data_IF_545629965070
#
_entry.id   IF_545629965070
#
_cell.length_a   1.000
_cell.length_b   1.000
_cell.length_c   1.000
_cell.angle_alpha   90.00
_cell.angle_beta   90.00
_cell.angle_gamma   90.00
#
_symmetry.space_group_name_H-M   'P 1'
#
loop_
_entity.id
_entity.type
_entity.pdbx_description
1 polymer ?
#
# COMPACT_ATOMS: atom_id res chain seq x y z
N UNK A 1 39.47 -19.55 -0.12
CA UNK A 1 38.12 -19.37 -0.45
C UNK A 1 36.64 -20.23 0.17
N UNK A 2 37.42 -21.49 1.34
CA UNK A 2 36.36 -21.66 2.41
C UNK A 2 35.37 -20.76 3.22
N UNK A 3 36.32 -19.77 3.60
CA UNK A 3 35.55 -18.64 4.87
C UNK A 3 34.70 -17.74 4.23
N UNK A 4 34.39 -17.32 2.95
CA UNK A 4 34.12 -16.95 2.38
C UNK A 4 32.56 -17.05 2.27
N UNK A 5 32.56 -18.58 1.65
CA UNK A 5 31.19 -19.35 0.78
C UNK A 5 30.30 -20.06 2.69
N UNK A 6 31.42 -20.38 3.32
CA UNK A 6 30.30 -20.46 4.81
C UNK A 6 29.67 -19.52 4.88
N UNK A 7 30.06 -18.14 5.20
CA UNK A 7 29.56 -16.83 5.33
C UNK A 7 28.71 -16.51 4.78
N UNK A 8 28.42 -17.20 3.42
CA UNK A 8 27.68 -16.19 2.86
C UNK A 8 25.97 -17.78 2.28
N UNK A 9 26.89 -18.54 2.51
CA UNK A 9 25.75 -20.00 3.08
C UNK A 9 24.71 -19.79 4.36
N UNK A 10 25.58 -19.45 5.25
CA UNK A 10 25.20 -18.91 7.19
C UNK A 10 24.32 -17.69 6.36
N UNK A 11 24.08 -16.74 5.80
CA UNK A 11 23.64 -15.58 5.65
C UNK A 11 22.57 -16.06 4.80
N UNK A 12 22.32 -16.71 3.98
CA UNK A 12 21.41 -17.36 2.89
C UNK A 12 20.61 -18.37 3.52
N UNK A 13 20.89 -19.14 4.47
CA UNK A 13 20.40 -19.82 5.36
C UNK A 13 19.17 -19.19 6.36
N UNK A 14 19.73 -18.13 6.93
CA UNK A 14 18.76 -17.36 8.27
C UNK A 14 18.42 -16.43 7.30
N UNK A 15 18.30 -16.15 5.98
CA UNK A 15 17.27 -14.94 4.82
C UNK A 15 16.51 -16.44 4.81
N UNK A 16 16.73 -17.75 4.93
CA UNK A 16 15.23 -18.40 4.55
C UNK A 16 14.42 -19.01 5.84
N UNK A 17 15.26 -18.77 7.04
CA UNK A 17 14.69 -19.34 7.72
C UNK A 17 13.83 -17.71 8.46
N UNK A 18 14.17 -16.83 8.17
CA UNK A 18 13.52 -15.53 8.21
C UNK A 18 12.20 -15.48 7.76
N UNK A 19 12.18 -16.25 6.21
CA UNK A 19 11.27 -15.63 5.08
C UNK A 19 10.46 -17.12 5.73
N UNK A 20 10.71 -18.05 5.89
CA UNK A 20 9.98 -19.39 6.66
C UNK A 20 8.83 -18.89 8.06
N UNK A 21 9.81 -18.31 9.00
CA UNK A 21 9.27 -17.93 9.73
C UNK A 21 8.04 -16.40 8.83
N UNK A 22 8.41 -15.32 8.50
CA UNK A 22 7.24 -14.53 8.07
C UNK A 22 6.15 -15.72 6.93
N UNK A 23 6.50 -16.45 6.25
CA UNK A 23 5.52 -17.72 5.97
C UNK A 23 4.18 -17.98 6.96
N UNK A 24 4.66 -18.42 7.40
CA UNK A 24 4.41 -19.31 8.95
C UNK A 24 3.05 -18.57 9.70
N UNK A 25 3.79 -16.93 9.58
CA UNK A 25 3.37 -15.90 10.89
C UNK A 25 2.33 -15.18 9.99
N UNK A 26 2.02 -15.39 8.22
CA UNK A 26 1.46 -14.60 7.30
C UNK A 26 -0.12 -15.79 7.44
N UNK A 27 0.37 -17.49 7.54
CA UNK A 27 -0.88 -18.31 7.55
C UNK A 27 -1.68 -18.25 8.96
N UNK A 28 -0.42 -17.84 9.93
CA UNK A 28 -1.97 -17.68 11.40
C UNK A 28 -2.58 -16.53 10.96
N UNK A 29 -2.24 -15.32 10.83
CA UNK A 29 -3.04 -14.28 10.22
C UNK A 29 -4.13 -14.42 9.88
N UNK A 30 -4.34 -15.51 8.38
CA UNK A 30 -5.05 -16.11 7.61
C UNK A 30 -5.92 -16.75 8.01
N UNK A 31 -5.66 -17.46 9.09
CA UNK A 31 -6.14 -18.58 9.95
C UNK A 31 -7.13 -17.78 10.44
N UNK A 32 -6.67 -16.89 11.83
CA UNK A 32 -7.27 -16.18 12.25
C UNK A 32 -8.04 -15.48 12.02
N UNK A 33 -7.96 -14.65 10.48
CA UNK A 33 -8.99 -14.21 9.55
C UNK A 33 -10.14 -14.25 9.52
N UNK A 34 -10.16 -15.75 9.32
CA UNK A 34 -11.58 -16.62 9.04
C UNK A 34 -12.16 -16.87 10.72
N UNK A 35 -11.52 -16.96 11.98
CA UNK A 35 -11.90 -17.43 13.14
C UNK A 35 -12.54 -16.07 14.13
N UNK A 36 -13.87 -15.97 13.89
CA UNK A 36 -14.74 -14.97 14.80
C UNK A 36 -14.57 -15.11 16.25
N UNK A 37 -14.62 -13.86 16.99
CA UNK A 37 -14.92 -12.52 16.62
C UNK A 37 -14.37 -12.03 16.70
N UNK A 38 -13.38 -10.91 15.32
CA UNK A 38 -12.96 -9.47 15.59
C UNK A 38 -13.18 -8.64 16.63
N UNK A 39 -12.87 -7.95 17.01
CA UNK A 39 -13.12 -6.92 18.24
C UNK A 39 -13.52 -5.64 17.91
N UNK A 40 -15.07 -5.33 17.66
CA UNK A 40 -15.35 -4.11 16.43
C UNK A 40 -14.65 -2.65 17.19
N UNK A 41 -14.24 -2.62 18.79
CA UNK A 41 -14.07 -1.10 18.48
C UNK A 41 -12.65 -1.42 18.69
N UNK A 42 -11.88 -2.33 18.49
CA UNK A 42 -10.36 -2.45 17.85
C UNK A 42 -10.60 -2.31 16.45
N UNK A 43 -11.03 -2.94 15.41
CA UNK A 43 -11.04 -1.85 14.20
C UNK A 43 -11.35 -1.14 14.20
N UNK A 44 -13.08 -0.58 14.01
CA UNK A 44 -12.78 1.11 14.49
C UNK A 44 -11.57 1.65 14.74
N UNK A 45 -10.78 1.70 15.96
CA UNK A 45 -10.07 2.61 15.97
C UNK A 45 -8.36 2.53 15.43
N UNK A 46 -8.73 1.00 14.36
CA UNK A 46 -7.69 0.68 13.13
C UNK A 46 -8.06 1.95 11.97
N UNK A 47 -9.05 2.03 12.20
CA UNK A 47 -9.83 2.84 10.80
C UNK A 47 -9.50 4.42 10.64
N UNK A 48 -9.92 4.86 11.75
CA UNK A 48 -9.44 5.86 12.29
C UNK A 48 -8.08 6.45 11.80
N UNK A 49 -7.36 5.68 12.52
CA UNK A 49 -6.00 5.88 12.60
C UNK A 49 -5.10 5.36 11.14
N UNK A 50 -5.22 4.52 10.85
CA UNK A 50 -5.14 4.58 9.19
C UNK A 50 -6.17 5.02 7.92
N UNK A 51 -7.39 5.56 8.15
CA UNK A 51 -7.90 6.17 7.21
C UNK A 51 -7.73 8.12 7.42
N UNK A 52 -8.59 8.16 8.17
CA UNK A 52 -8.89 9.52 9.04
C UNK A 52 -7.43 9.88 9.00
N UNK A 53 -6.99 9.79 9.62
CA UNK A 53 -5.72 10.79 9.97
C UNK A 53 -4.50 10.89 9.02
N UNK A 54 -5.13 9.62 7.75
CA UNK A 54 -4.22 9.89 6.41
C UNK A 54 -4.82 10.45 5.37
N UNK A 55 -6.46 11.30 5.30
CA UNK A 55 -6.64 11.34 4.13
C UNK A 55 -6.01 12.76 3.76
N UNK A 56 -5.67 13.27 4.30
CA UNK A 56 -4.76 15.16 3.80
C UNK A 56 -3.66 14.50 3.33
N UNK A 57 -2.33 13.23 3.63
CA UNK A 57 -1.20 13.43 3.14
C UNK A 57 -1.66 12.10 1.35
N UNK A 58 -2.90 11.53 1.74
CA UNK A 58 -2.89 11.13 0.46
C UNK A 58 -3.66 11.99 -0.80
N UNK A 59 -4.44 13.31 -0.69
CA UNK A 59 -5.31 13.89 -0.94
C UNK A 59 -4.21 15.08 -1.80
N UNK A 60 -3.07 15.42 -0.83
CA UNK A 60 -2.00 16.21 -1.65
C UNK A 60 -1.23 15.58 -2.43
N UNK A 61 -0.95 14.60 -1.92
CA UNK A 61 0.03 13.72 -2.93
C UNK A 61 -0.73 13.54 -4.09
N UNK A 62 -1.63 12.84 -4.29
CA UNK A 62 -2.81 12.60 -5.28
C UNK A 62 -3.10 13.35 -6.37
N UNK A 63 -2.73 14.61 -5.62
CA UNK A 63 -3.52 15.96 -6.71
C UNK A 63 -2.27 16.40 -7.13
N UNK A 64 -0.45 16.44 -6.50
CA UNK A 64 0.55 16.63 -6.86
C UNK A 64 0.76 15.86 -7.93
N UNK A 65 0.81 14.05 -7.45
CA UNK A 65 1.02 13.36 -8.88
C UNK A 65 -0.09 13.59 -9.99
N UNK A 66 -1.17 13.68 -10.02
CA UNK A 66 -1.84 13.95 -10.99
C UNK A 66 -1.52 15.21 -12.07
N UNK A 67 -1.60 16.53 -11.23
CA UNK A 67 -0.65 17.65 -11.76
C UNK A 67 0.51 17.56 -12.62
N UNK A 68 1.37 16.78 -12.12
CA UNK A 68 2.67 16.57 -12.64
C UNK A 68 2.54 15.52 -14.00
N UNK A 69 1.88 14.82 -13.33
CA UNK A 69 1.23 13.66 -14.49
C UNK A 69 1.02 14.46 -16.04
N UNK A 70 -0.18 15.00 -15.90
CA UNK A 70 -1.03 15.85 -16.60
C UNK A 70 0.02 16.93 -17.41
N UNK A 71 0.46 17.39 -16.86
CA UNK A 71 1.73 18.37 -17.74
C UNK A 71 2.51 17.33 -18.51
N UNK A 72 3.27 16.83 -18.03
CA UNK A 72 4.09 15.38 -18.43
C UNK A 72 3.84 14.88 -19.87
N UNK A 73 2.20 14.58 -19.95
CA UNK A 73 1.36 13.98 -20.86
C UNK A 73 1.04 15.37 -22.05
N UNK A 74 0.75 16.23 -21.56
CA UNK A 74 0.37 17.46 -22.37
C UNK A 74 1.56 17.63 -22.79
N UNK A 75 2.83 17.71 -22.67
CA UNK A 75 4.47 18.34 -23.53
C UNK A 75 4.53 17.32 -24.21
N UNK A 76 4.54 15.88 -24.02
CA UNK A 76 4.84 14.70 -24.92
C UNK A 76 4.04 14.76 -26.03
N UNK A 77 2.44 14.72 -25.93
CA UNK A 77 1.53 14.52 -26.54
C UNK A 77 1.10 15.88 -27.52
N UNK A 78 1.41 16.82 -27.13
CA UNK A 78 1.32 18.24 -28.17
C UNK A 78 1.84 18.41 -29.56
N UNK A 79 3.08 17.66 -29.91
CA UNK A 79 3.65 17.74 -31.32
C UNK A 79 2.91 16.80 -31.81
N UNK A 80 1.45 15.71 -31.67
CA UNK A 80 0.74 15.02 -32.44
C UNK A 80 -1.05 15.66 -32.58
N UNK A 81 -0.93 16.89 -31.68
CA UNK A 81 -1.94 17.62 -32.14
C UNK A 81 -3.28 16.38 -31.36
N UNK A 82 -2.84 15.91 -30.15
CA UNK A 82 -3.86 14.54 -29.71
C UNK A 82 -3.88 15.36 -27.99
N UNK A 83 -3.56 16.56 -27.43
CA UNK A 83 -4.20 17.23 -26.61
C UNK A 83 -5.33 16.69 -25.70
N UNK A 84 -6.51 16.00 -26.25
CA UNK A 84 -7.58 15.68 -26.05
C UNK A 84 -7.16 14.14 -24.77
N UNK A 85 -6.26 13.40 -25.98
CA UNK A 85 -5.89 12.35 -24.97
C UNK A 85 -5.58 12.19 -23.86
N UNK A 86 -4.77 13.40 -23.34
CA UNK A 86 -4.21 13.30 -22.49
C UNK A 86 -4.93 13.06 -20.78
N UNK A 87 -6.30 13.10 -21.27
CA UNK A 87 -7.41 13.01 -19.83
C UNK A 87 -7.47 11.52 -19.37
N UNK A 88 -7.70 10.53 -21.14
CA UNK A 88 -7.86 9.22 -20.72
C UNK A 88 -6.54 8.77 -20.54
N UNK A 89 -5.43 9.37 -20.42
CA UNK A 89 -4.07 8.74 -20.24
C UNK A 89 -4.06 9.09 -18.59
N UNK A 90 -4.26 9.91 -18.30
CA UNK A 90 -3.99 10.21 -17.14
C UNK A 90 -5.25 9.67 -15.90
N UNK A 91 -5.98 9.55 -16.87
CA UNK A 91 -7.42 8.58 -15.53
C UNK A 91 -6.63 7.04 -15.82
N UNK A 92 -5.93 6.68 -16.54
CA UNK A 92 -6.10 5.15 -16.94
C UNK A 92 -4.95 4.89 -16.01
N UNK A 93 -3.85 5.43 -16.11
CA UNK A 93 -2.83 5.53 -15.34
C UNK A 93 -2.94 5.61 -13.84
N UNK A 94 -2.97 6.55 -13.54
CA UNK A 94 -3.97 6.70 -12.02
C UNK A 94 -4.70 5.54 -11.27
N UNK A 95 -5.61 5.16 -12.31
CA UNK A 95 -6.32 4.20 -11.53
C UNK A 95 -6.19 2.86 -11.85
N UNK A 96 -5.02 2.58 -12.72
CA UNK A 96 -4.25 1.06 -12.67
C UNK A 96 -2.93 1.27 -11.78
N UNK A 97 -2.32 2.20 -11.39
CA UNK A 97 -0.81 2.30 -11.36
C UNK A 97 -0.60 3.45 -10.05
N UNK A 98 -0.70 4.24 -10.49
CA UNK A 98 -0.37 5.49 -9.76
C UNK A 98 -0.83 6.25 -8.20
N UNK A 99 -2.13 5.59 -8.36
CA UNK A 99 -3.27 5.85 -6.91
C UNK A 99 -2.58 4.84 -6.37
N UNK A 100 -2.51 3.69 -6.95
CA UNK A 100 -2.80 1.86 -5.63
C UNK A 100 -1.13 2.40 -5.09
N UNK A 101 -0.46 2.74 -5.77
CA UNK A 101 1.45 2.78 -5.50
C UNK A 101 1.53 3.99 -4.91
N UNK A 102 0.82 5.03 -4.68
CA UNK A 102 1.55 6.52 -3.98
C UNK A 102 0.54 6.49 -2.62
N UNK A 103 -0.60 5.69 -3.18
CA UNK A 103 -1.24 5.30 -1.56
C UNK A 103 -0.56 4.35 -0.46
N UNK A 104 -0.21 3.20 -1.69
CA UNK A 104 0.49 2.13 -0.25
C UNK A 104 1.80 2.84 0.28
N UNK A 105 2.87 3.32 -0.53
CA UNK A 105 3.62 3.68 -0.35
C UNK A 105 3.83 5.14 1.36
N UNK A 106 2.80 5.99 0.32
CA UNK A 106 2.92 7.17 1.88
C UNK A 106 2.28 6.30 3.81
N UNK A 107 1.09 5.57 2.82
CA UNK A 107 0.73 4.84 3.91
C UNK A 107 1.99 4.18 4.64
N UNK A 108 2.70 3.19 3.98
CA UNK A 108 3.87 2.66 4.97
C UNK A 108 4.54 3.56 5.45
N UNK A 109 5.09 4.53 5.24
CA UNK A 109 5.70 5.75 5.82
C UNK A 109 5.25 5.93 7.02
N UNK A 110 4.10 6.35 6.62
CA UNK A 110 2.86 7.51 8.21
C UNK A 110 2.62 6.08 8.79
N UNK A 111 1.78 4.88 8.52
CA UNK A 111 1.21 4.15 9.20
C UNK A 111 1.90 2.91 9.66
N UNK A 112 2.59 2.26 8.53
CA UNK A 112 3.48 1.04 8.72
C UNK A 112 4.60 0.95 9.81
N UNK A 113 5.12 2.76 9.73
CA UNK A 113 6.30 2.83 10.78
C UNK A 113 5.72 2.87 11.81
N UNK A 114 4.62 3.61 12.16
CA UNK A 114 3.79 3.48 13.40
C UNK A 114 3.11 2.30 13.76
N UNK A 115 2.71 1.29 13.28
CA UNK A 115 2.19 0.06 13.27
C UNK A 115 3.53 -1.03 13.70
N UNK A 116 4.84 -0.80 13.19
CA UNK A 116 5.85 -1.52 13.65
C UNK A 116 6.70 -0.91 15.07
N UNK A 117 6.38 0.28 15.38
CA UNK A 117 7.09 1.03 16.26
C UNK A 117 6.49 0.44 17.67
N UNK A 118 4.71 0.62 17.52
CA UNK A 118 3.60 0.55 18.67
C UNK A 118 4.14 -0.97 19.17
N UNK A 119 4.50 -1.83 18.25
CA UNK A 119 4.43 -3.21 17.95
C UNK A 119 5.63 -3.83 18.81
N UNK A 120 6.57 -2.50 18.41
CA UNK A 120 7.93 -3.08 18.85
C UNK A 120 8.21 -2.26 20.39
N UNK A 121 7.19 -1.46 20.77
CA UNK A 121 7.23 -0.43 22.42
C UNK A 121 7.03 -1.51 23.41
N UNK A 122 5.66 -2.36 22.83
CA UNK A 122 4.90 -3.14 23.24
C UNK A 122 5.57 -4.45 23.69
N UNK A 123 6.48 -5.17 22.99
CA UNK A 123 7.58 -6.14 22.84
C UNK A 123 8.58 -5.75 24.03
N UNK A 124 9.37 -4.70 23.69
CA UNK A 124 10.38 -3.94 24.54
C UNK A 124 10.05 -4.00 26.11
N UNK A 125 8.67 -3.51 26.25
CA UNK A 125 7.93 -3.21 27.80
C UNK A 125 7.06 -4.54 28.07
N UNK A 126 7.60 -5.98 27.70
CA UNK A 126 7.08 -7.10 28.26
C UNK A 126 5.35 -7.13 27.85
N UNK A 127 4.75 -5.93 27.39
CA UNK A 127 3.60 -6.18 27.47
C UNK A 127 2.30 -7.17 26.26
N UNK A 128 3.70 -7.67 25.39
CA UNK A 128 3.15 -8.56 24.17
C UNK A 128 3.20 -10.41 25.03
N UNK A 129 4.29 -10.04 25.89
CA UNK A 129 4.60 -11.39 26.95
C UNK A 129 3.29 -11.83 27.88
N UNK A 130 3.32 -10.51 28.51
CA UNK A 130 2.12 -10.54 29.58
C UNK A 130 0.34 -10.68 29.02
N UNK A 131 0.18 -10.47 27.48
CA UNK A 131 -1.03 -11.17 26.99
C UNK A 131 -0.91 -12.66 26.75
N UNK A 132 0.53 -13.07 26.23
CA UNK A 132 0.58 -14.42 26.07
C UNK A 132 0.40 -15.21 27.54
N UNK A 133 0.85 -14.91 28.26
CA UNK A 133 0.58 -15.38 30.29
C UNK A 133 -0.77 -15.51 30.21
N UNK A 134 -1.33 -14.12 29.78
CA UNK A 134 -3.04 -14.56 30.31
C UNK A 134 -3.76 -14.80 29.05
N UNK A 135 -3.35 -16.19 28.82
CA UNK A 135 -3.81 -16.95 27.13
C UNK A 135 -4.63 -15.91 26.37
N UNK A 136 -3.79 -15.21 25.53
CA UNK A 136 -4.31 -14.18 24.94
C UNK A 136 -3.77 -14.29 23.97
N UNK A 137 -3.83 -14.72 23.00
CA UNK A 137 -3.06 -14.65 21.18
C UNK A 137 -3.01 -13.32 20.73
N UNK A 138 -1.81 -12.50 21.05
CA UNK A 138 -0.96 -11.54 21.08
C UNK A 138 -1.03 -11.15 19.21
N UNK A 139 -1.22 -12.28 18.20
CA UNK A 139 -1.02 -12.00 16.38
C UNK A 139 -2.72 -11.67 16.30
N UNK A 140 -3.79 -12.67 17.24
CA UNK A 140 -5.28 -12.30 16.90
C UNK A 140 -5.75 -11.10 17.24
N UNK A 141 -4.86 -10.48 18.83
CA UNK A 141 -5.41 -9.51 19.64
C UNK A 141 -4.92 -8.04 19.01
N UNK A 142 -3.83 -7.98 18.14
CA UNK A 142 -2.76 -6.71 18.20
C UNK A 142 -2.42 -6.90 16.22
N UNK A 143 -2.35 -8.07 15.73
CA UNK A 143 -2.77 -7.97 14.39
C UNK A 143 -3.42 -8.14 13.56
N UNK A 144 -4.38 -8.54 13.95
CA UNK A 144 -5.44 -8.93 12.73
C UNK A 144 -5.96 -7.53 12.99
N UNK A 145 -6.74 -7.39 13.76
CA UNK A 145 -7.46 -5.77 13.29
C UNK A 145 -7.15 -4.95 12.87
N UNK A 146 -5.78 -4.73 12.93
CA UNK A 146 -4.68 -3.63 11.87
C UNK A 146 -5.04 -4.47 10.63
N UNK A 147 -4.89 -5.30 10.39
CA UNK A 147 -4.77 -6.12 8.80
C UNK A 147 -5.94 -6.09 8.08
N UNK A 148 -7.29 -6.28 8.74
CA UNK A 148 -8.33 -6.43 8.68
C UNK A 148 -8.71 -4.55 8.04
N UNK A 149 -8.32 -3.63 8.84
CA UNK A 149 -8.34 -2.34 8.63
C UNK A 149 -7.78 -1.89 7.64
N UNK A 150 -6.67 -2.39 7.58
CA UNK A 150 -5.68 -1.84 6.00
C UNK A 150 -5.92 -2.47 5.22
N UNK A 151 -7.04 -3.99 4.82
CA UNK A 151 -7.56 -4.30 3.76
C UNK A 151 -8.76 -3.45 3.46
N UNK A 152 -9.53 -2.89 4.04
CA UNK A 152 -10.67 -2.31 3.66
C UNK A 152 -9.81 -0.60 3.31
N UNK A 153 -9.14 0.12 4.08
CA UNK A 153 -9.06 1.15 4.19
C UNK A 153 -8.16 1.62 3.19
N UNK A 154 -6.68 0.97 2.53
CA UNK A 154 -6.33 1.43 1.46
C UNK A 154 -6.43 1.61 0.26
N UNK A 155 -7.93 0.59 -0.21
CA UNK A 155 -8.78 0.74 -1.70
C UNK A 155 -9.33 2.21 -1.36
N UNK A 156 -10.08 2.17 -0.18
CA UNK A 156 -10.86 3.67 -0.08
C UNK A 156 -9.60 4.80 -0.25
N UNK A 157 -8.86 4.96 0.34
CA UNK A 157 -7.78 6.11 -0.37
C UNK A 157 -7.34 5.71 -1.11
N UNK A 158 -7.39 4.64 -1.80
CA UNK A 158 -6.82 5.08 -3.70
C UNK A 158 -7.61 5.28 -4.29
N UNK A 159 -9.35 5.08 -3.78
CA UNK A 159 -10.67 5.84 -4.10
C UNK A 159 -10.20 7.39 -4.50
N UNK A 160 -9.51 7.85 -3.32
CA UNK A 160 -9.59 9.26 -3.22
C UNK A 160 -8.84 9.98 -3.84
N UNK A 161 -7.40 8.97 -3.75
CA UNK A 161 -6.29 9.58 -4.87
C UNK A 161 -6.58 9.39 -6.18
N UNK A 162 -7.47 8.36 -6.65
CA UNK A 162 -7.63 8.58 -8.24
C UNK A 162 -8.49 9.68 -8.46
N UNK A 163 -9.58 10.34 -7.65
CA UNK A 163 -10.87 11.72 -8.06
C UNK A 163 -9.76 13.00 -7.68
N UNK A 164 -9.10 12.79 -6.74
CA UNK A 164 -8.11 14.71 -6.48
C UNK A 164 -7.10 14.14 -7.51
N UNK A 165 -5.96 12.92 -8.13
CA UNK A 165 -5.46 13.33 -9.34
C UNK A 165 -5.95 13.39 -10.42
N UNK A 166 -7.27 13.33 -10.54
CA UNK A 166 -8.28 13.56 -12.01
C UNK A 166 -8.52 14.82 -12.04
N UNK A 167 -8.88 15.26 -10.78
CA UNK A 167 -9.24 17.06 -10.74
C UNK A 167 -7.80 17.68 -11.03
N UNK A 168 -6.65 17.22 -9.96
CA UNK A 168 -5.82 18.11 -10.61
C UNK A 168 -5.41 18.10 -11.74
N UNK A 169 -5.31 16.81 -12.72
CA UNK A 169 -5.10 17.10 -14.07
C UNK A 169 -5.51 17.61 -14.90
N UNK A 170 -7.34 17.89 -14.67
CA UNK A 170 -8.19 18.69 -14.80
C UNK A 170 -7.76 20.00 -15.06
N UNK A 171 -7.61 20.77 -13.81
CA UNK A 171 -6.95 21.61 -13.32
C UNK A 171 -5.78 22.41 -14.16
N UNK A 172 -4.52 21.95 -14.83
CA UNK A 172 -3.71 21.61 -15.33
C UNK A 172 -4.11 22.04 -17.02
N UNK A 173 -4.99 20.91 -17.49
CA UNK A 173 -5.65 21.01 -18.69
C UNK A 173 -6.39 21.97 -18.91
N UNK A 174 -7.07 22.29 -18.29
CA UNK A 174 -8.19 23.27 -19.00
C UNK A 174 -7.97 25.02 -18.30
N UNK A 175 -6.71 25.22 -16.77
CA UNK A 175 -6.36 26.46 -16.57
C UNK A 175 -5.13 26.62 -17.40
N UNK A 176 -3.86 26.05 -17.32
CA UNK A 176 -2.95 26.14 -18.05
C UNK A 176 -2.89 25.82 -19.33
N UNK A 177 -3.49 24.96 -20.17
CA UNK A 177 -3.42 24.68 -21.35
C UNK A 177 -4.36 25.26 -22.22
N UNK A 178 -5.90 25.65 -21.92
CA UNK A 178 -6.83 25.77 -22.55
C UNK A 178 -7.27 24.83 -22.85
N UNK A 179 -7.31 23.77 -22.51
CA UNK A 179 -7.78 22.59 -23.30
C UNK A 179 -9.61 22.18 -22.98
N UNK A 180 -10.05 22.54 -24.27
CA UNK A 180 -11.58 22.22 -24.16
C UNK A 180 -12.16 21.28 -22.88
N UNK A 181 -12.42 21.73 -21.84
CA UNK A 181 -12.96 20.88 -21.00
C UNK A 181 -14.43 19.90 -21.21
N UNK A 182 -14.85 20.15 -22.22
CA UNK A 182 -16.04 19.41 -22.25
C UNK A 182 -15.43 17.93 -22.73
N UNK A 183 -14.96 18.24 -23.86
CA UNK A 183 -13.88 17.54 -25.17
C UNK A 183 -13.19 16.62 -24.34
N UNK A 184 -12.42 17.42 -23.23
CA UNK A 184 -11.24 16.12 -22.63
C UNK A 184 -12.38 15.46 -21.43
N UNK A 185 -13.49 15.92 -20.78
CA UNK A 185 -13.90 14.85 -19.77
C UNK A 185 -14.80 13.93 -20.98
N UNK A 186 -15.51 13.88 -21.68
CA UNK A 186 -16.00 13.18 -22.83
C UNK A 186 -14.83 11.84 -23.03
N UNK A 187 -13.97 12.51 -23.77
CA UNK A 187 -12.81 11.37 -24.09
C UNK A 187 -12.57 10.39 -22.92
N UNK A 188 -12.17 11.42 -21.48
CA UNK A 188 -11.83 10.37 -20.58
C UNK A 188 -12.62 9.40 -20.12
N UNK A 189 -13.87 9.51 -19.79
CA UNK A 189 -15.01 8.92 -19.83
C UNK A 189 -15.46 8.03 -20.68
N UNK A 190 -15.23 8.15 -22.30
CA UNK A 190 -14.84 7.21 -23.22
C UNK A 190 -13.99 5.78 -23.04
N UNK A 191 -12.62 6.45 -22.72
CA UNK A 191 -11.98 5.65 -22.69
C UNK A 191 -11.85 4.59 -21.62
N UNK A 192 -12.01 5.24 -20.17
CA UNK A 192 -12.03 4.78 -18.71
C UNK A 192 -12.80 4.10 -18.65
N UNK A 193 -12.81 2.52 -18.39
CA UNK A 193 -13.70 1.66 -18.34
C UNK A 193 -13.34 1.30 -16.73
N UNK A 194 -14.77 0.49 -16.17
CA UNK A 194 -14.39 0.36 -14.65
C UNK A 194 -13.70 -0.80 -14.19
N UNK A 195 -13.04 -1.22 -15.16
CA UNK A 195 -12.22 -2.65 -15.36
C UNK A 195 -10.76 -2.00 -14.60
N UNK A 196 -10.01 -0.68 -15.37
CA UNK A 196 -9.08 -0.03 -14.68
C UNK A 196 -9.67 0.38 -13.27
N UNK A 197 -10.54 0.49 -12.54
CA UNK A 197 -10.72 1.20 -11.56
C UNK A 197 -10.70 -0.07 -10.72
N UNK A 198 -11.20 -1.46 -10.91
CA UNK A 198 -11.64 -2.46 -10.12
C UNK A 198 -9.81 -3.15 -10.23
N UNK A 199 -8.89 -3.12 -11.35
CA UNK A 199 -7.71 -3.76 -10.82
C UNK A 199 -7.03 -2.79 -9.82
N UNK A 200 -6.94 -1.57 -9.99
CA UNK A 200 -6.59 -0.72 -8.85
C UNK A 200 -6.75 -1.14 -7.11
N UNK A 201 -8.14 -1.09 -7.31
CA UNK A 201 -8.37 -1.79 -5.80
C UNK A 201 -8.23 -2.51 -5.54
N UNK A 202 -7.93 -3.66 -6.42
CA UNK A 202 -8.09 -5.03 -5.99
C UNK A 202 -6.23 -5.08 -5.46
N UNK A 203 -5.27 -4.84 -6.44
CA UNK A 203 -3.90 -4.51 -6.05
C UNK A 203 -3.69 -3.72 -4.84
N UNK A 204 -4.46 -2.37 -4.39
CA UNK A 204 -4.52 -1.21 -3.10
C UNK A 204 -5.10 -2.77 -2.17
N UNK A 205 -5.86 -3.16 -2.28
CA UNK A 205 -6.69 -4.20 -0.86
C UNK A 205 -5.41 -5.33 -0.61
N UNK A 206 -4.39 -5.77 -1.67
CA UNK A 206 -3.70 -6.77 -1.53
C UNK A 206 -2.43 -6.09 -1.29
N UNK A 207 -1.94 -4.96 -1.43
CA UNK A 207 -0.90 -3.58 -0.72
C UNK A 207 -0.91 -3.55 0.82
N UNK A 208 -2.51 -3.18 1.23
CA UNK A 208 -2.77 -3.22 2.32
C UNK A 208 -2.50 -4.26 3.58
N UNK A 209 -2.63 -5.56 2.49
CA UNK A 209 -2.70 -6.90 3.12
C UNK A 209 -0.89 -7.03 3.85
N UNK A 210 -0.37 -6.83 2.24
CA UNK A 210 0.74 -7.37 2.69
C UNK A 210 2.32 -6.10 3.84
N UNK A 211 1.22 -5.16 3.51
CA UNK A 211 1.94 -3.66 4.35
C UNK A 211 1.88 -4.04 5.92
N UNK A 212 0.43 -4.42 6.17
CA UNK A 212 0.34 -4.71 7.66
C UNK A 212 0.70 -5.80 8.07
N UNK A 213 0.71 -6.65 7.35
CA UNK A 213 1.99 -7.83 8.01
C UNK A 213 2.76 -8.00 7.69
N UNK A 214 3.95 -7.06 6.78
CA UNK A 214 5.59 -7.17 7.12
C UNK A 214 5.88 -5.85 8.03
N UNK A 215 4.91 -5.10 8.41
CA UNK A 215 5.10 -4.12 9.78
C UNK A 215 4.76 -4.84 10.80
N UNK A 216 3.71 -5.20 10.72
CA UNK A 216 3.20 -5.86 12.01
C UNK A 216 4.69 -7.22 12.73
N UNK A 217 5.45 -8.10 11.52
CA UNK A 217 6.79 -8.97 11.54
C UNK A 217 7.53 -8.49 12.39
N UNK A 218 7.79 -7.29 11.67
CA UNK A 218 9.32 -6.18 12.14
C UNK A 218 9.05 -5.95 13.14
N UNK A 219 7.96 -5.36 13.64
CA UNK A 219 7.50 -4.94 15.20
C UNK A 219 7.33 -5.98 16.24
N UNK A 220 6.89 -6.92 16.18
CA UNK A 220 6.78 -8.36 16.90
C UNK A 220 8.18 -9.16 17.31
N UNK A 221 9.29 -8.73 16.21
CA UNK A 221 10.53 -9.01 16.73
C UNK A 221 11.61 -8.33 16.91
N UNK A 222 11.28 -7.58 17.34
CA UNK A 222 12.20 -6.03 17.78
C UNK A 222 12.65 -6.65 19.60
N UNK A 223 13.90 -6.37 19.74
CA UNK A 223 14.67 -7.01 21.36
C UNK A 223 15.14 -5.98 21.47
N UNK A 224 15.66 -4.49 20.63
CA UNK A 224 17.25 -3.88 21.44
C UNK A 224 16.54 -2.45 22.22
N UNK A 225 15.74 -3.16 22.86
CA UNK A 225 15.20 -1.67 23.73
C UNK A 225 14.63 -0.36 22.83
N UNK A 226 14.74 0.52 23.42
CA UNK A 226 14.21 2.00 23.01
C UNK A 226 14.62 2.02 20.70
N UNK A 227 15.87 1.75 21.23
CA UNK A 227 17.01 1.81 19.79
C UNK A 227 16.38 0.70 18.65
N UNK A 228 15.98 -0.46 19.15
CA UNK A 228 15.74 -1.74 18.41
C UNK A 228 14.30 -1.35 17.79
N UNK A 229 13.38 -0.20 18.76
CA UNK A 229 11.88 0.39 18.10
C UNK A 229 12.17 0.87 16.90
N UNK A 230 13.10 1.46 16.63
CA UNK A 230 13.54 2.62 15.27
C UNK A 230 14.21 1.79 14.46
N UNK A 231 14.75 0.74 14.80
CA UNK A 231 15.84 0.02 13.77
C UNK A 231 14.58 -0.90 12.51
N UNK A 232 13.59 -1.18 14.43
CA UNK A 232 12.77 -2.43 13.66
C UNK A 232 11.61 -1.66 12.59
N UNK A 233 11.01 -0.33 12.65
CA UNK A 233 10.17 0.82 11.99
C UNK A 233 10.65 0.65 10.73
N UNK A 234 12.39 1.46 10.92
CA UNK A 234 12.76 1.32 9.46
C UNK A 234 12.94 0.73 8.76
N UNK A 235 13.36 -0.94 8.82
CA UNK A 235 13.15 -2.04 8.38
C UNK A 235 11.92 -2.49 7.98
N UNK A 236 11.04 -2.37 8.65
CA UNK A 236 9.73 -2.72 8.19
C UNK A 236 9.49 -1.75 6.82
N UNK A 237 9.66 -0.16 7.10
CA UNK A 237 9.37 0.33 5.97
C UNK A 237 10.02 0.14 4.78
N UNK A 238 11.53 -0.05 5.15
CA UNK A 238 12.20 -0.63 3.72
C UNK A 238 12.08 -2.04 3.33
N UNK A 239 11.57 -2.96 4.08
CA UNK A 239 11.15 -4.34 3.44
C UNK A 239 9.69 -4.37 2.88
N UNK A 240 8.79 -3.04 3.47
CA UNK A 240 7.31 -3.13 2.86
C UNK A 240 7.48 -2.39 1.24
N UNK A 241 8.08 -1.29 1.41
CA UNK A 241 8.48 -1.18 0.07
C UNK A 241 8.77 -1.41 -0.98
N UNK A 242 9.98 -2.13 -0.63
CA UNK A 242 10.45 -3.24 -1.99
C UNK A 242 9.77 -4.52 -2.18
N UNK A 243 9.00 -5.04 -1.27
CA UNK A 243 8.19 -5.91 -1.67
C UNK A 243 6.81 -5.93 -2.43
N UNK A 244 6.36 -3.75 -2.23
CA UNK A 244 5.51 -3.83 -2.90
C UNK A 244 5.72 -3.31 -4.32
N UNK A 245 6.93 -2.82 -4.52
CA UNK A 245 7.44 -2.99 -5.88
C UNK A 245 7.23 -3.73 -6.48
N UNK A 246 7.90 -4.73 -6.18
CA UNK A 246 7.93 -5.72 -6.77
C UNK A 246 6.27 -6.56 -7.00
N UNK A 247 5.62 -6.99 -5.91
CA UNK A 247 4.21 -7.35 -5.99
C UNK A 247 3.02 -6.63 -6.94
N UNK A 248 3.52 -5.03 -7.10
CA UNK A 248 2.80 -4.45 -7.94
C UNK A 248 2.96 -4.82 -9.95
N UNK A 249 4.12 -4.75 -9.95
CA UNK A 249 5.13 -5.64 -11.81
C UNK A 249 4.25 -7.01 -11.39
N UNK A 250 4.29 -7.69 -10.25
CA UNK A 250 3.35 -9.54 -10.35
C UNK A 250 2.24 -8.88 -10.77
N UNK A 251 1.66 -8.03 -9.95
CA UNK A 251 -0.26 -8.02 -9.88
C UNK A 251 -0.84 -7.63 -11.15
N UNK A 252 -0.09 -6.68 -11.59
CA UNK A 252 0.08 -6.32 -13.01
C UNK A 252 0.31 -6.66 -13.87
N UNK A 253 1.44 -8.00 -14.03
CA UNK A 253 1.17 -8.76 -15.05
C UNK A 253 0.30 -9.64 -15.02
N UNK A 254 -0.28 -10.05 -14.00
CA UNK A 254 -1.31 -11.27 -13.76
C UNK A 254 -2.63 -10.86 -13.90
N UNK A 255 -3.01 -9.49 -13.52
CA UNK A 255 -4.32 -8.88 -13.27
C UNK A 255 -4.68 -8.64 -15.01
N UNK A 256 -4.29 -7.25 -15.53
CA UNK A 256 -4.54 -6.78 -16.80
C UNK A 256 -4.60 -7.48 -17.76
N UNK A 257 -4.04 -8.79 -18.09
CA UNK A 257 -4.24 -9.83 -19.13
C UNK A 257 -6.22 -10.63 -18.59
N UNK A 258 -5.82 -10.98 -17.35
CA UNK A 258 -7.00 -11.89 -16.80
C UNK A 258 -8.35 -10.68 -16.66
N UNK A 259 -8.09 -9.25 -16.88
CA UNK A 259 -9.36 -8.28 -17.04
C UNK A 259 -9.87 -7.88 -18.59
N UNK A 260 -8.43 -8.16 -19.59
CA UNK A 260 -8.66 -7.48 -20.83
C UNK A 260 -8.41 -8.83 -21.42
N UNK A 261 -7.84 -10.04 -21.54
CA UNK A 261 -7.79 -10.67 -22.76
C UNK A 261 -9.64 -11.63 -22.47
N UNK A 262 -9.80 -11.67 -21.58
CA UNK A 262 -11.55 -12.06 -21.76
C UNK A 262 -12.13 -11.40 -22.65
N UNK A 263 -12.22 -10.39 -23.31
CA UNK A 263 -13.05 -9.83 -24.46
C UNK A 263 -12.17 -9.61 -25.78
#
# INVERSE_FOLDING_TARGET
MGELGQIILKKIIQKIEEAGVFVAFVGKVLRYFVRRPIRFHLFLQQIELLGVNSVSIILLAGLAIGMIFALQMIILIQPFQAEIGVGAAVAVAMAQELAPIITTLMLIAKNGSAMAAELGTMKVTEQIDALESMSVDAIHYLVVPRVVASLLIFPILTMLANVVGALGALFIAIGLYKIDGASYVDYMFGVLRPAHIYIGLIKASIMGFMVSTICCFHGLQVTQGAKGVGDGATKAVVTASVSILIADYLLASFLNPLFFAVR
#
